data_IF_890637749646
#
_entry.id   IF_890637749646
#
_cell.length_a   1.000
_cell.length_b   1.000
_cell.length_c   1.000
_cell.angle_alpha   90.00
_cell.angle_beta   90.00
_cell.angle_gamma   90.00
#
_symmetry.space_group_name_H-M   'P 1'
#
loop_
_entity.id
_entity.type
_entity.pdbx_description
1 polymer ?
#
# COMPACT_ATOMS: atom_id res chain seq x y z
N UNK A 1 15.44 -31.98 7.47
CA UNK A 1 14.01 -31.02 7.90
C UNK A 1 13.62 -30.30 6.56
N UNK A 2 13.38 -30.37 5.87
CA UNK A 2 13.03 -29.34 4.66
C UNK A 2 12.51 -27.65 5.14
N UNK A 3 13.64 -27.22 4.98
CA UNK A 3 13.33 -25.33 5.10
C UNK A 3 12.46 -24.99 4.32
N UNK A 4 11.26 -25.26 4.89
CA UNK A 4 9.72 -24.97 4.32
C UNK A 4 10.83 -22.81 3.61
N UNK A 5 11.20 -22.89 2.63
CA UNK A 5 10.64 -21.90 2.04
C UNK A 5 9.70 -20.96 2.31
N UNK A 6 9.50 -20.21 3.27
CA UNK A 6 8.35 -19.27 3.80
C UNK A 6 8.45 -18.43 2.08
N UNK A 7 7.37 -19.18 1.04
CA UNK A 7 7.02 -17.86 0.28
C UNK A 7 6.58 -16.77 0.99
N UNK A 8 7.66 -15.54 0.53
CA UNK A 8 6.68 -14.39 1.03
C UNK A 8 6.01 -14.49 -0.20
N UNK A 9 4.43 -14.66 0.43
CA UNK A 9 3.28 -14.33 -0.21
C UNK A 9 3.36 -12.53 0.68
N UNK A 10 3.86 -11.36 -1.04
CA UNK A 10 3.47 -10.29 -0.31
C UNK A 10 2.28 -10.18 0.53
N UNK A 11 2.40 -10.01 1.83
CA UNK A 11 1.38 -9.98 3.02
C UNK A 11 0.95 -8.67 2.55
N UNK A 12 -0.22 -8.91 1.95
CA UNK A 12 -1.33 -7.36 1.59
C UNK A 12 -1.87 -7.13 2.62
N UNK A 13 -1.49 -7.03 3.69
CA UNK A 13 -2.27 -6.31 4.91
C UNK A 13 -1.70 -4.98 5.07
N UNK A 14 -2.90 -4.52 4.37
CA UNK A 14 -3.31 -3.24 4.88
C UNK A 14 -3.96 -2.40 3.69
N UNK A 15 -5.63 -2.26 3.69
CA UNK A 15 -6.07 -0.86 2.77
C UNK A 15 -5.67 0.59 2.79
N UNK A 16 -4.33 0.49 2.44
CA UNK A 16 -3.90 1.93 1.78
C UNK A 16 -2.87 2.56 2.76
N UNK A 17 -2.13 1.86 3.56
CA UNK A 17 -0.82 1.88 3.33
C UNK A 17 0.04 1.13 2.46
N UNK A 18 0.26 1.38 1.37
CA UNK A 18 1.16 0.75 0.19
C UNK A 18 2.79 0.52 0.46
N UNK A 19 3.10 -0.65 1.66
CA UNK A 19 4.11 -0.51 2.59
C UNK A 19 4.77 -1.13 1.27
N UNK A 20 5.80 -0.92 0.57
CA UNK A 20 6.86 -1.42 0.31
C UNK A 20 6.98 -2.74 -0.71
N UNK A 21 6.17 -2.75 -1.55
CA UNK A 21 6.59 -3.89 -2.18
C UNK A 21 8.30 -4.81 -2.24
N UNK A 22 8.58 -5.14 -1.27
CA UNK A 22 9.68 -5.85 -1.32
C UNK A 22 9.18 -7.08 -2.17
N UNK A 23 9.11 -7.03 -3.28
CA UNK A 23 9.15 -8.11 -3.61
C UNK A 23 10.33 -9.24 -4.06
N UNK A 24 10.20 -9.70 -3.16
CA UNK A 24 11.50 -11.25 -3.28
C UNK A 24 11.41 -11.46 -4.95
N UNK A 25 12.92 -11.39 -5.80
CA UNK A 25 12.78 -11.98 -7.11
C UNK A 25 12.67 -12.99 -7.69
N UNK A 26 11.22 -13.36 -8.06
CA UNK A 26 10.70 -14.54 -8.34
C UNK A 26 11.44 -15.00 -9.54
N UNK A 27 12.59 -16.45 -9.41
CA UNK A 27 12.58 -16.92 -10.69
C UNK A 27 11.71 -17.44 -11.59
N UNK A 28 10.75 -17.82 -10.91
CA UNK A 28 9.70 -18.59 -11.96
C UNK A 28 8.86 -16.66 -12.12
N UNK A 29 8.17 -16.73 -13.43
CA UNK A 29 6.87 -16.31 -13.48
C UNK A 29 5.56 -16.95 -12.25
N UNK A 30 5.16 -15.53 -11.20
CA UNK A 30 4.23 -16.29 -10.22
C UNK A 30 3.13 -15.11 -10.69
N UNK A 31 2.03 -15.97 -10.48
CA UNK A 31 0.57 -15.14 -10.35
C UNK A 31 0.08 -15.20 -9.16
N UNK A 32 -0.19 -14.26 -8.73
CA UNK A 32 -0.92 -14.38 -7.31
C UNK A 32 -2.28 -13.05 -7.28
N UNK A 33 -2.81 -13.13 -6.17
CA UNK A 33 -4.45 -12.35 -6.11
C UNK A 33 -4.68 -12.74 -4.88
N UNK A 34 -5.67 -11.64 -4.13
CA UNK A 34 -5.77 -11.49 -3.33
C UNK A 34 -7.43 -10.50 -3.22
N UNK A 35 -8.33 -11.01 -2.02
CA UNK A 35 -9.52 -10.34 -1.83
C UNK A 35 -9.44 -9.68 -0.21
N UNK A 36 -9.80 -8.69 -0.01
CA UNK A 36 -9.52 -8.24 1.30
C UNK A 36 -10.69 -7.06 1.98
N UNK A 37 -11.33 -7.18 3.14
CA UNK A 37 -11.83 -6.12 3.80
C UNK A 37 -11.24 -5.23 4.79
N UNK A 38 -11.48 -4.30 5.22
CA UNK A 38 -11.08 -3.30 5.89
C UNK A 38 -12.74 -2.52 6.20
N UNK A 39 -12.55 -2.40 7.88
CA UNK A 39 -13.29 -1.30 8.47
C UNK A 39 -13.73 0.49 8.07
N UNK A 40 -12.54 0.23 7.36
CA UNK A 40 -12.89 1.73 6.65
C UNK A 40 -11.89 1.99 5.44
N UNK A 41 -11.34 3.02 4.53
CA UNK A 41 -10.54 3.08 3.66
C UNK A 41 -9.38 3.79 4.22
N UNK A 42 -8.46 3.54 4.99
CA UNK A 42 -7.39 3.94 5.27
C UNK A 42 -6.37 4.66 4.58
N UNK A 43 -6.57 5.70 3.97
CA UNK A 43 -5.17 5.86 2.96
C UNK A 43 -4.05 6.91 3.77
N UNK A 44 -2.93 6.85 3.61
CA UNK A 44 -1.96 7.43 4.23
C UNK A 44 -2.26 8.74 5.70
N UNK A 45 -2.23 8.00 6.22
CA UNK A 45 -2.82 8.41 7.56
C UNK A 45 -4.18 8.85 7.80
N UNK A 46 -5.19 9.21 6.98
CA UNK A 46 -6.86 9.26 7.11
C UNK A 46 -7.53 8.60 6.87
N UNK A 47 -8.56 8.40 6.95
CA UNK A 47 -9.93 7.33 6.67
C UNK A 47 -10.53 8.67 5.70
N UNK A 48 -11.03 7.56 4.52
CA UNK A 48 -11.38 8.49 2.97
C UNK A 48 -13.05 8.24 3.21
N UNK A 49 -13.58 8.09 4.10
CA UNK A 49 -14.78 7.28 4.17
C UNK A 49 -15.73 6.73 3.41
N UNK A 50 -16.85 6.73 3.33
CA UNK A 50 -17.74 5.48 2.93
C UNK A 50 -18.02 4.74 3.08
N UNK A 51 -17.10 4.20 4.69
CA UNK A 51 -17.14 3.06 5.48
C UNK A 51 -16.43 1.73 5.58
N UNK A 52 -16.93 0.67 5.63
CA UNK A 52 -15.93 -0.67 5.02
C UNK A 52 -15.63 -0.70 4.06
N UNK A 53 -14.06 -1.16 3.28
CA UNK A 53 -13.67 -0.83 1.80
C UNK A 53 -13.60 -2.22 2.01
N UNK A 54 -14.31 -2.79 0.47
CA UNK A 54 -13.62 -4.10 -0.27
C UNK A 54 -12.50 -4.09 -0.72
N UNK A 55 -11.19 -4.53 -1.22
CA UNK A 55 -10.47 -4.63 -2.17
C UNK A 55 -10.29 -5.91 -2.89
N UNK A 56 -9.57 -6.12 -3.57
CA UNK A 56 -9.07 -6.80 -4.32
C UNK A 56 -7.73 -6.57 -5.20
N UNK A 57 -6.94 -7.73 -5.36
CA UNK A 57 -5.70 -7.32 -6.42
C UNK A 57 -5.57 -8.48 -7.10
N UNK A 58 -4.49 -8.36 -8.30
CA UNK A 58 -3.71 -9.18 -9.23
C UNK A 58 -2.42 -8.88 -9.61
N UNK A 59 -1.00 -9.97 -9.58
CA UNK A 59 -0.36 -9.73 -10.05
C UNK A 59 0.73 -10.55 -10.66
N UNK A 60 1.45 -9.77 -11.35
CA UNK A 60 1.84 -10.87 -12.11
C UNK A 60 3.84 -10.47 -11.95
N UNK A 61 4.56 -11.68 -11.47
CA UNK A 61 5.90 -11.24 -11.47
C UNK A 61 7.27 -12.25 -11.96
N UNK A 62 8.22 -11.72 -12.40
CA UNK A 62 8.95 -12.75 -13.07
C UNK A 62 10.55 -11.79 -12.79
N UNK A 63 11.66 -13.14 -12.72
CA UNK A 63 12.97 -11.82 -12.47
C UNK A 63 12.81 -10.60 -12.09
N UNK A 64 12.53 -10.22 -11.37
CA UNK A 64 11.83 -8.54 -10.56
C UNK A 64 11.53 -7.65 -11.04
N UNK A 65 11.02 -8.19 -12.67
CA UNK A 65 10.17 -7.05 -12.62
C UNK A 65 8.43 -7.89 -12.26
N UNK A 66 7.49 -6.63 -11.85
CA UNK A 66 6.38 -7.31 -11.98
C UNK A 66 5.35 -6.21 -12.16
N UNK A 67 3.70 -6.68 -12.51
CA UNK A 67 2.80 -5.29 -13.29
C UNK A 67 1.61 -6.01 -12.36
N UNK A 68 0.84 -5.21 -11.69
CA UNK A 68 -0.32 -5.49 -10.88
C UNK A 68 -1.66 -4.66 -11.65
N UNK A 69 -3.09 -4.71 -10.99
CA UNK A 69 -3.63 -3.77 -10.63
C UNK A 69 -4.60 -4.52 -9.05
N UNK A 70 -5.00 -3.27 -8.58
CA UNK A 70 -5.63 -2.94 -7.60
C UNK A 70 -7.04 -2.55 -7.35
N UNK A 71 -7.69 -3.28 -6.46
CA UNK A 71 -9.37 -2.20 -6.68
C UNK A 71 -9.61 -2.23 -5.23
N UNK A 72 -10.98 -1.24 -5.01
CA UNK A 72 -11.12 -0.39 -3.63
C UNK A 72 -12.48 -0.07 -3.86
N UNK A 73 -13.50 -0.66 -3.05
CA UNK A 73 -15.05 0.13 -2.94
C UNK A 73 -14.91 1.33 -2.00
N UNK A 74 -13.60 1.90 -1.91
CA UNK A 74 -13.53 2.68 -0.47
C UNK A 74 -13.62 4.04 -0.41
N UNK A 75 -13.36 4.76 -1.18
CA UNK A 75 -13.34 6.63 -1.43
C UNK A 75 -14.92 7.00 -1.21
N UNK A 76 -15.05 7.59 -0.56
CA UNK A 76 -16.56 8.41 -0.22
C UNK A 76 -16.91 9.27 -1.26
N UNK A 77 -15.71 10.45 -2.08
CA UNK A 77 -15.71 11.07 -2.94
C UNK A 77 -15.32 11.03 -4.37
N UNK A 78 -14.81 9.89 -4.50
CA UNK A 78 -14.11 9.62 -5.47
C UNK A 78 -14.45 8.11 -6.40
N UNK A 79 -15.51 7.48 -5.14
CA UNK A 79 -15.97 6.69 -5.38
C UNK A 79 -15.40 4.84 -5.55
N UNK A 80 -15.32 4.00 -6.44
CA UNK A 80 -14.32 2.90 -7.01
C UNK A 80 -13.08 3.31 -7.33
N UNK A 81 -12.11 3.14 -6.73
CA UNK A 81 -10.86 3.32 -7.24
C UNK A 81 -10.16 1.99 -8.05
N UNK A 82 -9.55 1.90 -8.69
CA UNK A 82 -8.70 0.95 -9.53
C UNK A 82 -6.84 1.57 -10.20
N UNK A 83 -6.30 1.27 -8.88
CA UNK A 83 -4.79 1.10 -9.79
C UNK A 83 -3.82 0.21 -10.52
N UNK A 84 -3.11 0.67 -11.61
CA UNK A 84 -2.34 0.11 -12.69
C UNK A 84 -1.14 0.40 -12.08
N UNK A 85 0.03 -0.74 -11.89
CA UNK A 85 1.02 -0.82 -11.20
C UNK A 85 2.24 -1.80 -11.93
N UNK A 86 3.20 -0.73 -12.17
CA UNK A 86 4.59 -1.93 -12.92
C UNK A 86 5.67 -1.40 -12.19
N UNK A 87 6.63 -2.54 -12.02
CA UNK A 87 8.32 -2.38 -11.65
C UNK A 87 9.11 -2.95 -11.98
N UNK A 88 10.35 -2.81 -11.15
CA UNK A 88 11.36 -3.39 -10.86
C UNK A 88 11.75 -4.03 -9.62
N UNK A 89 11.82 -4.83 -8.95
CA UNK A 89 12.44 -4.98 -7.43
C UNK A 89 13.63 -6.30 -7.61
N UNK A 90 14.63 -6.15 -6.52
CA UNK A 90 15.16 -7.09 -5.90
C UNK A 90 15.57 -6.90 -4.80
N UNK A 91 16.63 -8.15 -4.18
CA UNK A 91 17.01 -7.88 -2.93
C UNK A 91 18.46 -8.71 -3.57
N UNK A 92 19.69 -8.22 -2.71
CA UNK A 92 21.09 -8.44 -2.58
C UNK A 92 21.50 -8.83 -0.55
N UNK A 93 21.30 -9.48 -0.47
CA UNK A 93 21.48 -9.95 0.98
C UNK A 93 20.29 -9.98 1.83
N UNK A 94 20.57 -9.07 2.87
CA UNK A 94 19.60 -8.36 3.68
C UNK A 94 18.91 -7.19 3.13
N UNK A 95 19.36 -6.63 1.76
CA UNK A 95 19.17 -5.05 2.20
C UNK A 95 17.86 -5.64 0.25
N UNK A 96 16.94 -4.97 0.30
CA UNK A 96 15.99 -4.92 -0.91
C UNK A 96 16.01 -4.00 -1.83
N UNK A 97 15.63 -3.72 -2.98
CA UNK A 97 14.94 -1.97 -3.53
C UNK A 97 13.85 -2.54 -4.23
N UNK A 98 12.96 -1.51 -4.91
CA UNK A 98 12.11 -1.96 -6.04
C UNK A 98 12.06 0.06 -6.70
N UNK A 99 11.36 -0.03 -7.80
CA UNK A 99 11.61 1.17 -8.45
C UNK A 99 10.28 1.04 -8.84
N UNK A 100 8.79 1.80 -9.05
CA UNK A 100 7.75 1.62 -10.18
C UNK A 100 7.02 2.72 -10.30
N UNK A 101 6.18 2.59 -11.24
CA UNK A 101 4.96 3.87 -11.38
C UNK A 101 3.90 2.67 -10.65
N UNK A 102 2.74 4.13 -10.67
CA UNK A 102 1.40 3.55 -10.37
C UNK A 102 0.63 4.78 -10.75
N UNK A 103 -0.48 4.11 -11.53
CA UNK A 103 -1.63 5.16 -11.89
C UNK A 103 -2.59 4.89 -11.05
N UNK A 104 -3.55 6.24 -10.39
CA UNK A 104 -4.50 5.86 -9.26
C UNK A 104 -5.85 6.52 -10.51
N UNK A 105 -6.70 5.49 -10.35
CA UNK A 105 -7.45 5.91 -11.37
C UNK A 105 -9.14 5.65 -10.58
N UNK A 106 -10.19 6.35 -11.70
CA UNK A 106 -11.41 7.06 -10.71
C UNK A 106 -12.47 6.94 -11.87
N UNK A 107 -13.36 5.57 -12.35
CA UNK A 107 -14.21 5.91 -13.58
C UNK A 107 -15.58 6.72 -12.93
N UNK A 108 -15.86 6.79 -12.07
CA UNK A 108 -17.35 7.02 -11.89
C UNK A 108 -17.23 7.60 -10.20
N UNK A 109 -16.49 8.72 -10.08
CA UNK A 109 -16.66 9.91 -8.82
C UNK A 109 -17.78 10.07 -8.76
N UNK A 110 -18.38 10.55 -7.63
CA UNK A 110 -19.06 10.91 -6.61
C UNK A 110 -19.42 12.27 -6.60
N UNK A 111 -18.08 12.49 -6.40
CA UNK A 111 -17.46 14.18 -6.65
C UNK A 111 -15.97 14.03 -7.43
N UNK A 112 -16.30 15.53 -7.85
CA UNK A 112 -15.17 15.34 -8.81
C UNK A 112 -15.16 15.15 -10.37
N UNK A 113 -13.52 15.13 -10.93
CA UNK A 113 -13.99 14.24 -12.51
C UNK A 113 -13.30 13.18 -12.66
N UNK A 114 -13.73 12.38 -13.36
CA UNK A 114 -12.92 10.88 -13.64
C UNK A 114 -11.58 10.75 -13.67
N UNK A 115 -10.49 9.79 -13.24
CA UNK A 115 -9.42 10.06 -13.14
C UNK A 115 -9.09 8.96 -14.40
N UNK A 116 -8.50 8.61 -15.81
CA UNK A 116 -8.20 7.87 -16.40
C UNK A 116 -6.34 7.30 -16.25
N UNK A 117 -6.01 6.33 -16.85
CA UNK A 117 -5.17 5.82 -16.71
C UNK A 117 -4.12 7.27 -17.39
N UNK A 118 -2.86 7.01 -16.28
CA UNK A 118 -2.18 8.36 -16.82
C UNK A 118 -2.33 9.97 -16.18
N UNK A 119 -3.69 10.19 -15.60
CA UNK A 119 -3.94 11.15 -15.33
C UNK A 119 -3.45 11.98 -13.43
N UNK A 120 -3.69 10.54 -12.79
CA UNK A 120 -2.74 10.74 -11.46
C UNK A 120 -2.06 9.21 -11.46
N UNK A 121 -0.53 9.99 -11.86
CA UNK A 121 0.49 8.95 -11.69
C UNK A 121 1.87 9.16 -10.36
N UNK A 122 2.12 8.63 -9.95
CA UNK A 122 3.57 8.11 -8.70
C UNK A 122 4.10 7.33 -9.68
N UNK A 123 5.62 8.15 -9.58
CA UNK A 123 7.16 6.88 -9.56
C UNK A 123 7.26 6.93 -7.74
N UNK A 124 7.68 5.39 -7.61
CA UNK A 124 7.51 5.03 -6.36
C UNK A 124 9.16 4.33 -6.14
N UNK A 125 9.87 4.89 -4.97
CA UNK A 125 11.50 4.45 -4.21
C UNK A 125 10.93 3.45 -3.77
N UNK A 126 11.74 2.29 -2.93
CA UNK A 126 11.48 1.55 -1.95
C UNK A 126 12.85 0.96 -2.00
N UNK A 127 13.27 0.99 -0.78
CA UNK A 127 14.66 1.06 0.12
C UNK A 127 14.13 -0.18 1.75
N UNK A 128 14.88 -1.15 1.41
CA UNK A 128 15.08 -1.92 2.51
C UNK A 128 15.62 -2.65 3.37
N UNK A 129 16.09 -3.14 4.44
CA UNK A 129 17.74 -3.70 5.23
C UNK A 129 17.05 -4.09 6.50
N UNK A 130 16.90 -5.25 6.39
CA UNK A 130 16.10 -6.74 7.49
C UNK A 130 14.67 -5.72 7.86
N UNK A 131 14.33 -4.96 8.93
CA UNK A 131 12.82 -5.26 9.32
C UNK A 131 12.77 -3.48 9.08
N UNK A 132 14.09 -2.70 8.27
CA UNK A 132 13.80 -1.17 8.12
C UNK A 132 13.08 -0.89 6.37
N UNK A 133 12.23 -0.47 5.99
CA UNK A 133 11.75 0.39 5.22
C UNK A 133 11.98 1.37 4.80
N UNK A 134 11.79 2.02 3.84
CA UNK A 134 11.71 3.67 3.58
C UNK A 134 11.31 3.39 2.07
N UNK A 135 10.15 4.19 2.22
CA UNK A 135 9.77 4.30 0.71
C UNK A 135 9.97 6.21 0.24
N UNK A 136 9.48 6.53 -1.17
CA UNK A 136 9.05 7.56 -1.50
C UNK A 136 8.83 7.51 -2.94
N UNK A 137 7.57 8.51 -2.31
CA UNK A 137 6.52 8.73 -3.74
C UNK A 137 6.50 10.18 -4.20
N UNK A 138 6.68 10.20 -5.66
CA UNK A 138 7.08 11.27 -6.60
C UNK A 138 5.58 11.25 -7.82
N UNK A 139 4.35 12.11 -7.54
CA UNK A 139 3.62 12.42 -7.99
C UNK A 139 4.18 13.62 -9.61
N UNK A 140 4.61 12.46 -10.84
CA UNK A 140 4.84 12.87 -11.93
C UNK A 140 3.37 13.27 -13.00
N UNK A 141 2.36 12.85 -13.00
CA UNK A 141 1.33 13.40 -13.66
C UNK A 141 0.20 13.41 -12.57
N UNK A 142 -0.69 14.19 -12.99
CA UNK A 142 -1.67 15.18 -12.51
C UNK A 142 -1.31 16.25 -11.59
N UNK A 143 -2.11 16.49 -10.45
CA UNK A 143 -1.60 17.75 -9.40
C UNK A 143 -0.33 17.96 -9.34
N UNK A 144 0.92 18.53 -10.36
CA UNK A 144 2.24 18.50 -10.23
C UNK A 144 2.81 18.96 -8.44
N UNK A 145 3.84 18.41 -8.12
CA UNK A 145 4.23 18.93 -6.81
C UNK A 145 4.24 18.15 -5.98
N UNK A 146 3.25 17.15 -5.27
CA UNK A 146 2.87 16.21 -4.55
C UNK A 146 3.88 14.92 -4.43
N UNK A 147 4.82 14.98 -3.21
CA UNK A 147 5.28 13.78 -2.73
C UNK A 147 4.51 13.09 -1.40
N UNK A 148 5.41 11.87 -1.08
CA UNK A 148 4.76 11.66 0.20
C UNK A 148 6.54 10.12 0.39
N UNK A 149 6.45 10.78 1.49
CA UNK A 149 7.18 9.50 2.53
C UNK A 149 6.85 8.72 3.31
N UNK A 150 7.60 7.61 3.87
CA UNK A 150 7.51 6.54 4.85
C UNK A 150 8.84 6.24 5.16
N UNK A 151 8.91 5.96 6.50
CA UNK A 151 10.15 5.28 7.33
C UNK A 151 8.96 3.96 7.95
N UNK A 152 9.14 3.05 8.11
CA UNK A 152 8.48 1.75 8.63
C UNK A 152 9.70 0.48 9.66
N UNK A 153 9.32 0.04 10.30
CA UNK A 153 9.88 -0.75 10.85
C UNK A 153 9.29 -2.03 10.84
N UNK A 154 9.00 -3.42 10.15
CA UNK A 154 8.15 -4.37 10.43
C UNK A 154 9.09 -5.47 10.81
N UNK A 155 8.41 -6.31 11.97
CA UNK A 155 8.44 -7.27 12.31
C UNK A 155 7.30 -8.40 12.40
N UNK A 156 7.44 -9.54 12.31
CA UNK A 156 6.56 -10.65 12.76
C UNK A 156 5.21 -10.58 12.99
N UNK A 157 5.31 -9.80 14.34
CA UNK A 157 4.40 -9.50 15.13
C UNK A 157 3.30 -8.15 14.71
N UNK A 158 4.46 -7.32 15.00
CA UNK A 158 4.17 -5.92 14.64
C UNK A 158 5.10 -4.72 13.84
N UNK A 159 4.26 -3.94 13.30
CA UNK A 159 4.86 -2.74 12.39
C UNK A 159 4.82 -1.30 12.97
N UNK A 160 5.55 -0.74 13.28
CA UNK A 160 5.50 0.96 12.87
C UNK A 160 6.12 1.77 11.58
N UNK A 161 5.07 2.22 11.40
CA UNK A 161 5.00 3.23 10.02
C UNK A 161 5.45 4.66 10.56
N UNK A 162 5.72 5.53 9.84
CA UNK A 162 5.49 6.90 9.78
C UNK A 162 5.36 7.45 8.25
N UNK A 163 4.43 8.09 8.18
CA UNK A 163 4.20 8.68 7.17
C UNK A 163 4.11 10.15 7.02
N UNK A 164 5.06 10.88 5.75
CA UNK A 164 4.93 12.61 5.82
C UNK A 164 4.71 12.52 4.35
N UNK A 165 3.08 13.58 4.24
CA UNK A 165 2.89 14.62 3.10
C UNK A 165 4.04 15.71 2.95
N UNK A 166 3.91 16.08 1.50
CA UNK A 166 4.51 17.38 1.18
C UNK A 166 4.17 18.60 2.39
N UNK A 167 2.83 18.77 2.39
CA UNK A 167 1.72 19.52 2.86
C UNK A 167 2.01 19.95 4.57
N UNK A 168 3.55 18.98 4.96
CA UNK A 168 3.67 18.64 6.38
C UNK A 168 2.43 18.12 7.49
N UNK A 169 2.05 17.32 6.72
CA UNK A 169 0.69 16.53 7.19
C UNK A 169 2.02 14.93 7.63
N UNK A 170 1.90 14.43 8.71
CA UNK A 170 2.20 13.24 8.95
C UNK A 170 1.59 12.28 10.00
N UNK A 171 1.71 11.27 10.13
CA UNK A 171 1.11 10.51 10.56
C UNK A 171 1.74 9.15 11.27
N UNK A 172 1.25 8.56 12.18
CA UNK A 172 1.92 7.15 12.71
C UNK A 172 0.88 6.05 12.67
N UNK A 173 1.19 4.73 12.50
CA UNK A 173 0.28 3.58 12.04
C UNK A 173 1.68 2.59 13.33
N UNK A 174 0.86 2.26 14.11
CA UNK A 174 0.60 1.04 14.81
C UNK A 174 -0.03 -0.20 14.71
N UNK A 175 0.77 -1.64 13.78
CA UNK A 175 0.00 -2.62 13.60
C UNK A 175 0.79 -3.82 15.01
N UNK A 176 -0.84 -4.33 14.84
CA UNK A 176 -0.37 -5.87 15.57
C UNK A 176 -1.04 -7.06 14.09
N UNK A 177 -0.14 -7.60 13.57
CA UNK A 177 -0.39 -8.54 12.71
C UNK A 177 -0.69 -10.61 13.61
N UNK A 178 -1.81 -10.24 13.63
CA UNK A 178 -2.85 -11.63 14.53
C UNK A 178 -1.87 -13.09 13.88
N UNK A 179 -2.31 -12.94 12.36
CA UNK A 179 -1.58 -14.01 11.72
C UNK A 179 -1.49 -13.05 10.40
N UNK A 180 -1.30 -14.01 8.99
CA UNK A 180 -0.25 -13.50 7.73
C UNK A 180 -1.55 -12.76 7.03
N UNK A 181 -3.00 -12.85 7.57
CA UNK A 181 -4.12 -12.52 6.89
C UNK A 181 -5.15 -11.16 7.67
N UNK A 182 -4.62 -10.94 9.09
CA UNK A 182 -6.00 -10.22 10.07
C UNK A 182 -4.82 -9.72 10.72
N UNK A 183 -4.85 -8.08 10.64
CA UNK A 183 -4.44 -7.25 11.58
C UNK A 183 -5.12 -6.53 12.04
N UNK A 184 -4.71 -5.71 12.86
CA UNK A 184 -5.45 -4.14 13.80
C UNK A 184 -4.36 -3.33 13.99
N UNK A 185 -4.35 -2.28 13.39
CA UNK A 185 -3.67 -0.80 12.83
C UNK A 185 -4.51 0.36 13.94
N UNK A 186 -3.98 0.76 14.63
CA UNK A 186 -3.92 2.19 15.18
C UNK A 186 -2.95 3.33 14.59
N UNK A 187 -3.95 3.72 13.65
CA UNK A 187 -3.14 4.93 13.18
C UNK A 187 -3.81 6.53 13.18
N UNK A 188 -2.77 7.43 13.46
CA UNK A 188 -3.10 8.82 14.13
C UNK A 188 -1.94 9.54 13.04
N UNK A 189 -2.44 10.80 13.24
CA UNK A 189 -2.20 12.28 12.47
C UNK A 189 -1.48 12.78 13.85
N UNK A 190 0.20 13.10 13.39
CA UNK A 190 0.89 13.62 14.68
C UNK A 190 1.52 14.89 14.53
N UNK A 191 1.15 15.04 13.28
CA UNK A 191 1.60 16.87 12.55
C UNK A 191 0.62 16.73 11.60
N UNK A 192 -0.11 18.58 11.74
CA UNK A 192 -0.57 19.05 10.97
C UNK A 192 -0.41 20.53 10.82
N UNK A 193 0.43 20.64 10.04
CA UNK A 193 0.20 22.52 9.73
C UNK A 193 -0.75 22.84 9.25
N UNK A 194 -1.60 22.16 8.90
CA UNK A 194 -2.72 23.15 8.50
C UNK A 194 -4.36 23.01 9.25
N UNK A 195 -4.22 22.28 10.31
CA UNK A 195 -5.59 21.81 11.26
C UNK A 195 -6.78 21.51 10.99
N UNK A 196 -6.59 21.37 9.08
CA UNK A 196 -7.87 21.08 8.40
C UNK A 196 -8.34 19.08 8.32
N UNK A 197 -7.00 18.28 8.86
CA UNK A 197 -7.40 16.88 9.42
C UNK A 197 -8.15 16.63 10.57
N UNK A 198 -8.62 15.33 10.56
CA UNK A 198 -9.30 14.88 11.82
C UNK A 198 -7.38 14.22 12.94
N UNK A 199 -7.29 15.21 13.92
CA UNK A 199 -6.01 14.08 14.84
C UNK A 199 -7.07 12.93 15.77
N UNK A 200 -7.61 12.65 15.66
CA UNK A 200 -8.25 11.66 16.14
C UNK A 200 -7.96 10.15 15.90
N UNK A 201 -7.32 9.13 16.70
CA UNK A 201 -7.05 8.12 16.13
C UNK A 201 -7.93 7.02 16.22
N UNK A 202 -7.25 6.36 14.60
CA UNK A 202 -8.34 5.51 13.83
C UNK A 202 -7.99 3.92 14.12
N UNK A 203 -8.60 3.26 14.54
CA UNK A 203 -8.58 1.20 14.79
C UNK A 203 -9.17 0.92 13.36
N UNK A 204 -7.86 0.32 12.65
CA UNK A 204 -8.13 -0.39 11.28
C UNK A 204 -8.53 -1.97 11.79
N UNK A 205 -9.14 -2.41 11.50
CA UNK A 205 -9.25 -4.10 10.93
C UNK A 205 -9.08 -4.65 9.72
N UNK A 206 -8.10 -5.36 9.22
CA UNK A 206 -8.36 -5.57 7.79
C UNK A 206 -7.66 -7.21 7.46
N UNK A 207 -8.44 -7.97 7.02
CA UNK A 207 -8.70 -8.66 6.48
C UNK A 207 -7.98 -9.08 5.28
N UNK A 208 -7.20 -10.06 4.61
CA UNK A 208 -6.94 -10.20 3.32
C UNK A 208 -6.71 -11.94 3.08
N UNK A 209 -6.96 -12.31 2.01
CA UNK A 209 -7.04 -13.85 1.94
C UNK A 209 -6.37 -13.98 0.47
N UNK A 210 -5.59 -14.86 -0.05
CA UNK A 210 -4.60 -15.12 -0.96
C UNK A 210 -5.77 -15.85 -1.78
N UNK A 211 -5.87 -16.03 -2.71
CA UNK A 211 -6.95 -16.80 -3.97
C UNK A 211 -5.44 -17.98 -4.72
N UNK A 212 -5.85 -19.29 -4.41
CA UNK A 212 -4.88 -20.26 -4.89
C UNK A 212 -5.70 -19.90 -6.83
N UNK A 213 -5.10 -19.99 -7.81
CA UNK A 213 -5.90 -20.47 -9.11
C UNK A 213 -5.32 -21.79 -8.87
N UNK A 214 -6.37 -22.50 -9.16
CA UNK A 214 -6.16 -23.65 -9.42
C UNK A 214 -5.56 -24.42 -11.04
#
# INVERSE_FOLDING_TARGET
MKKIQKKLLASTVAAAAFASMAMVPAVQAEVSASVGVANMYYWRGLDLGGGAALSADINYSVSGFFVGAWTSSGDEAMGTEYDLYAGYGGEVGDFNYSLSVVSYNYADPKDGEPLSPGDLTEVVLGLGYGPFAATYYDNVAGSSGYNYFTLALDFEKFAVLYGQHEDDLSHIDLTYKYNDNLSFTVGKVVDDASGAYPDEAKFIVSLSLPIDFK
#
